data_IF_930497742993
#
_entry.id   IF_930497742993
#
_cell.length_a   1.000
_cell.length_b   1.000
_cell.length_c   1.000
_cell.angle_alpha   90.00
_cell.angle_beta   90.00
_cell.angle_gamma   90.00
#
_symmetry.space_group_name_H-M   'P 1'
#
loop_
_entity.id
_entity.type
_entity.pdbx_description
1 polymer ?
#
# COMPACT_ATOMS: atom_id res chain seq x y z
N UNK A 1 13.06 -4.65 17.01
CA UNK A 1 11.95 -3.80 16.45
C UNK A 1 12.60 -3.45 14.95
N UNK A 2 12.16 -3.86 13.92
CA UNK A 2 12.43 -3.96 12.76
C UNK A 2 12.16 -1.77 12.41
N UNK A 3 13.52 -1.49 12.05
CA UNK A 3 13.23 -0.10 11.64
C UNK A 3 12.71 -0.10 10.16
N UNK A 4 12.19 1.12 10.04
CA UNK A 4 11.63 1.35 8.56
C UNK A 4 12.75 2.49 8.08
N UNK A 5 12.84 1.51 6.52
CA UNK A 5 13.94 2.24 5.62
C UNK A 5 13.26 2.82 4.54
N UNK A 6 13.63 4.16 4.19
CA UNK A 6 13.57 5.18 3.28
C UNK A 6 15.23 5.49 2.06
N UNK A 7 15.33 4.34 1.61
CA UNK A 7 16.92 4.59 0.60
C UNK A 7 17.82 4.25 1.84
N UNK A 8 18.22 5.02 1.96
CA UNK A 8 19.79 5.02 2.83
C UNK A 8 19.72 5.58 4.56
N UNK A 9 18.52 6.10 4.51
CA UNK A 9 17.68 6.69 6.11
C UNK A 9 16.64 5.40 6.46
N UNK A 10 17.25 5.22 8.18
CA UNK A 10 16.37 4.24 9.26
C UNK A 10 15.91 5.33 9.87
N UNK A 11 14.12 4.82 9.93
CA UNK A 11 13.29 5.51 11.24
C UNK A 11 13.04 4.94 12.14
N UNK A 12 13.38 5.22 13.34
CA UNK A 12 12.92 4.02 14.10
C UNK A 12 11.93 5.33 15.33
N UNK A 13 11.03 5.06 16.72
CA UNK A 13 10.69 5.65 17.23
C UNK A 13 10.84 5.66 18.57
N UNK A 14 10.86 6.59 19.78
CA UNK A 14 11.06 7.14 20.75
C UNK A 14 10.08 7.37 21.63
N UNK A 15 9.64 7.04 22.74
CA UNK A 15 8.79 7.04 23.92
C UNK A 15 9.91 7.54 25.24
N UNK A 16 10.92 7.90 24.90
CA UNK A 16 11.68 8.36 26.33
C UNK A 16 12.21 9.51 26.04
N UNK A 17 12.17 10.41 26.61
CA UNK A 17 12.11 11.68 26.41
C UNK A 17 12.95 12.54 28.39
N UNK A 18 13.90 13.62 27.77
CA UNK A 18 14.80 14.00 28.65
C UNK A 18 14.22 15.87 29.03
N UNK A 19 13.59 16.44 30.31
CA UNK A 19 13.48 17.64 30.19
C UNK A 19 14.80 18.85 30.21
N UNK A 20 13.90 19.48 29.03
CA UNK A 20 14.90 20.32 28.63
C UNK A 20 14.65 21.90 29.45
N UNK A 21 14.03 22.39 29.59
CA UNK A 21 13.01 23.47 30.45
C UNK A 21 11.62 23.99 30.23
N UNK A 22 11.05 24.12 31.20
CA UNK A 22 9.30 24.41 31.00
C UNK A 22 9.44 26.54 31.43
N UNK A 23 8.43 26.86 30.69
CA UNK A 23 7.76 27.88 31.56
C UNK A 23 7.02 28.87 32.95
N UNK A 24 7.30 27.39 33.86
CA UNK A 24 6.51 27.54 35.10
C UNK A 24 7.45 28.33 35.89
N UNK A 25 6.14 29.49 36.34
CA UNK A 25 6.27 31.05 37.19
C UNK A 25 7.04 32.01 36.04
N UNK A 26 6.87 31.72 34.90
CA UNK A 26 6.94 32.94 33.78
C UNK A 26 5.54 32.97 33.88
N UNK A 27 4.59 34.26 33.50
CA UNK A 27 3.30 34.67 33.72
C UNK A 27 2.79 34.67 32.28
N UNK A 28 4.01 33.20 31.38
CA UNK A 28 2.39 33.36 30.13
C UNK A 28 1.49 32.24 29.86
N UNK A 29 0.79 32.64 29.29
CA UNK A 29 -0.55 32.58 29.17
C UNK A 29 -0.52 31.18 28.89
N UNK A 30 -0.07 30.51 28.01
CA UNK A 30 -0.44 28.95 27.82
C UNK A 30 1.00 28.38 28.25
N UNK A 31 1.05 27.24 29.40
CA UNK A 31 2.53 26.65 29.55
C UNK A 31 3.21 25.36 28.94
N UNK A 32 3.93 25.01 28.64
CA UNK A 32 4.89 24.50 27.90
C UNK A 32 6.13 23.96 28.64
N UNK A 33 6.78 22.82 27.94
CA UNK A 33 7.51 22.02 28.78
C UNK A 33 9.01 21.55 27.48
N UNK A 34 9.47 22.03 27.25
CA UNK A 34 10.34 21.30 26.02
C UNK A 34 11.50 20.30 26.43
N UNK A 35 11.28 19.50 25.50
CA UNK A 35 11.73 17.42 25.92
C UNK A 35 12.58 17.71 24.74
N UNK A 36 13.79 17.05 25.27
CA UNK A 36 14.96 16.28 24.34
C UNK A 36 14.48 14.59 24.09
N UNK A 37 14.04 14.25 22.78
CA UNK A 37 14.01 13.04 22.79
C UNK A 37 15.12 11.57 22.94
N UNK A 38 15.12 10.96 23.95
CA UNK A 38 16.17 10.14 24.28
C UNK A 38 16.33 9.09 23.33
N UNK A 39 17.74 8.58 22.60
CA UNK A 39 18.28 7.52 21.98
C UNK A 39 18.85 6.20 22.65
N UNK A 40 18.55 6.25 24.02
CA UNK A 40 19.65 5.93 25.43
C UNK A 40 19.85 4.25 25.10
N UNK A 41 18.42 4.03 24.64
CA UNK A 41 18.28 2.42 25.19
C UNK A 41 19.02 1.56 23.54
N UNK A 42 19.41 0.53 24.43
CA UNK A 42 20.30 -0.30 23.46
C UNK A 42 19.98 -0.59 22.02
N UNK A 43 18.44 -0.57 21.63
CA UNK A 43 17.81 -0.69 20.86
C UNK A 43 17.79 0.37 20.05
N UNK A 44 18.30 1.70 20.38
CA UNK A 44 18.14 3.07 19.49
C UNK A 44 19.42 3.69 19.62
N UNK A 45 20.61 2.91 20.38
CA UNK A 45 22.15 3.50 20.47
C UNK A 45 22.80 3.96 19.07
N UNK A 46 22.09 3.45 18.10
CA UNK A 46 22.47 4.06 16.69
C UNK A 46 21.65 5.51 16.28
N UNK A 47 20.47 6.03 17.19
CA UNK A 47 19.61 6.48 16.13
C UNK A 47 19.85 7.98 16.93
N UNK A 48 19.75 9.06 16.47
CA UNK A 48 19.44 10.38 16.37
C UNK A 48 18.50 11.17 16.41
N UNK A 49 18.14 12.46 17.40
CA UNK A 49 16.39 12.80 17.33
C UNK A 49 17.28 13.91 16.20
N UNK A 50 16.06 14.12 15.54
CA UNK A 50 15.79 14.98 14.34
C UNK A 50 16.01 16.77 15.05
N UNK A 51 15.04 16.92 16.22
CA UNK A 51 14.60 17.64 16.65
C UNK A 51 14.19 17.80 18.19
N UNK A 52 14.37 18.82 19.07
CA UNK A 52 13.32 18.66 20.30
C UNK A 52 12.18 19.05 20.63
N UNK A 53 11.27 18.51 21.63
CA UNK A 53 9.75 18.78 21.06
C UNK A 53 9.49 19.53 22.60
N UNK A 54 8.30 20.49 21.80
CA UNK A 54 7.83 21.35 22.22
C UNK A 54 6.15 20.55 22.46
N UNK A 55 5.83 20.65 23.90
CA UNK A 55 4.36 19.98 24.40
C UNK A 55 3.70 21.42 25.22
N UNK A 56 2.32 21.45 24.88
CA UNK A 56 1.56 22.15 25.98
C UNK A 56 1.50 21.57 27.30
N UNK A 57 1.73 21.79 28.53
CA UNK A 57 1.82 22.05 29.89
C UNK A 57 2.72 21.10 30.32
N UNK A 58 2.89 20.96 31.98
CA UNK A 58 4.44 20.30 32.63
C UNK A 58 3.89 18.68 32.82
N UNK A 59 3.42 18.16 32.19
CA UNK A 59 3.23 16.91 32.30
C UNK A 59 4.20 15.78 31.79
N UNK A 60 4.49 14.92 32.70
CA UNK A 60 5.85 13.89 31.93
C UNK A 60 4.99 13.29 30.23
N UNK A 61 6.20 13.57 29.39
CA UNK A 61 5.60 12.71 28.47
C UNK A 61 6.07 11.66 27.98
N UNK A 62 6.93 10.83 28.95
CA UNK A 62 7.20 9.75 28.79
C UNK A 62 6.50 8.19 28.54
N UNK A 63 6.13 7.63 27.37
CA UNK A 63 5.31 6.46 27.23
C UNK A 63 4.48 7.10 26.40
N UNK A 64 3.48 8.49 26.67
CA UNK A 64 2.92 9.21 26.00
C UNK A 64 2.78 9.56 24.87
N UNK A 65 4.23 10.46 24.92
CA UNK A 65 4.08 10.73 23.31
C UNK A 65 5.19 10.08 22.29
N UNK A 66 4.91 9.82 21.05
CA UNK A 66 5.77 9.08 20.42
C UNK A 66 5.95 9.86 19.28
N UNK A 67 7.72 10.29 18.94
CA UNK A 67 8.60 10.59 18.23
C UNK A 67 9.30 9.97 16.92
N UNK A 68 9.66 10.42 16.12
CA UNK A 68 10.35 9.67 15.27
C UNK A 68 12.43 9.99 15.23
N UNK A 69 12.90 8.98 15.63
CA UNK A 69 14.36 9.00 15.75
C UNK A 69 15.29 8.13 14.38
N UNK A 70 16.10 8.47 14.26
CA UNK A 70 17.05 8.14 12.67
C UNK A 70 17.81 7.90 12.88
N UNK A 71 18.42 6.74 12.01
CA UNK A 71 20.05 6.77 11.43
C UNK A 71 20.35 6.57 10.35
N UNK A 72 21.60 6.36 9.87
CA UNK A 72 22.52 5.98 8.75
C UNK A 72 21.74 4.09 8.46
N UNK A 73 21.81 3.94 7.13
CA UNK A 73 21.79 2.36 6.87
C UNK A 73 23.39 2.09 6.91
N UNK A 74 24.23 2.83 6.16
CA UNK A 74 25.59 2.73 6.20
C UNK A 74 26.08 3.73 7.24
N UNK A 75 26.83 3.11 8.33
CA UNK A 75 26.89 4.22 9.55
C UNK A 75 28.57 4.84 9.21
N UNK A 76 29.12 3.95 8.13
CA UNK A 76 30.65 4.50 7.70
C UNK A 76 30.46 5.80 6.87
N UNK A 77 29.83 4.99 6.00
CA UNK A 77 29.43 6.02 4.59
C UNK A 77 27.85 6.65 4.49
N UNK A 78 27.14 6.82 5.22
CA UNK A 78 26.22 6.97 4.90
C UNK A 78 26.04 8.67 4.62
N UNK A 79 25.09 9.22 3.84
CA UNK A 79 24.84 10.21 3.34
C UNK A 79 23.07 11.12 3.71
N UNK A 80 22.54 10.02 4.22
CA UNK A 80 21.11 10.64 4.75
C UNK A 80 21.17 11.25 5.59
N UNK A 81 22.10 11.76 6.53
CA UNK A 81 22.42 12.94 7.69
C UNK A 81 23.34 13.20 8.24
N UNK A 82 23.43 14.77 8.18
CA UNK A 82 24.88 15.40 8.29
C UNK A 82 24.36 16.35 9.97
N UNK A 83 25.53 16.48 10.39
CA UNK A 83 25.17 17.77 11.21
C UNK A 83 25.28 18.72 10.95
N UNK A 84 24.69 20.10 11.64
CA UNK A 84 24.01 21.65 11.57
C UNK A 84 25.63 21.85 11.03
N UNK A 85 25.93 22.53 10.42
CA UNK A 85 27.17 23.26 10.32
C UNK A 85 26.96 24.74 11.25
N UNK A 86 26.14 25.36 11.84
CA UNK A 86 25.95 26.39 12.99
C UNK A 86 24.51 25.87 13.31
N UNK A 87 24.16 26.56 15.00
CA UNK A 87 23.08 26.92 14.89
C UNK A 87 23.06 28.99 15.37
N UNK A 88 21.84 28.92 15.04
CA UNK A 88 21.22 30.63 14.92
C UNK A 88 20.41 30.33 16.19
N UNK A 89 20.48 31.64 17.04
CA UNK A 89 19.61 31.69 18.36
C UNK A 89 18.42 32.93 17.77
N UNK A 90 17.04 31.62 17.86
CA UNK A 90 15.96 32.56 17.87
C UNK A 90 15.39 33.36 18.50
N UNK A 91 15.01 32.72 19.85
CA UNK A 91 14.56 32.92 21.19
C UNK A 91 15.57 32.75 22.32
N UNK A 92 15.40 33.42 23.05
CA UNK A 92 16.03 33.71 24.75
C UNK A 92 15.19 33.95 25.59
N UNK A 93 15.16 33.42 26.93
CA UNK A 93 14.26 33.71 28.05
C UNK A 93 15.01 35.00 28.70
N UNK A 94 15.51 35.84 28.20
CA UNK A 94 16.06 37.00 28.83
C UNK A 94 15.04 38.05 29.56
N UNK A 95 14.76 38.38 30.84
CA UNK A 95 13.83 39.18 31.27
C UNK A 95 14.30 39.59 32.88
N UNK A 96 13.17 40.31 33.23
CA UNK A 96 13.09 40.55 35.00
C UNK A 96 12.78 39.01 35.81
N UNK A 97 11.52 38.39 34.88
CA UNK A 97 11.28 37.02 35.07
C UNK A 97 11.65 35.79 35.02
N UNK A 98 13.31 36.11 33.90
CA UNK A 98 13.75 34.67 33.99
C UNK A 98 14.30 34.09 34.99
N UNK A 99 14.21 32.78 35.45
CA UNK A 99 14.41 32.06 36.72
C UNK A 99 15.57 31.54 36.45
N UNK A 100 15.57 30.81 35.22
CA UNK A 100 16.59 30.24 34.48
C UNK A 100 16.97 30.83 33.14
N UNK A 101 18.17 30.50 32.80
CA UNK A 101 18.83 30.78 31.36
C UNK A 101 18.09 29.55 30.25
N UNK A 102 17.57 30.39 29.42
CA UNK A 102 17.40 29.12 28.01
C UNK A 102 16.99 29.68 26.97
N UNK A 103 17.63 29.09 26.12
CA UNK A 103 17.32 29.52 24.71
C UNK A 103 16.86 28.55 23.54
N UNK A 104 16.36 28.83 22.34
CA UNK A 104 15.98 28.04 21.50
C UNK A 104 16.62 28.18 19.88
N UNK A 105 17.27 27.53 19.44
CA UNK A 105 17.97 28.11 18.41
C UNK A 105 17.77 26.99 17.07
N UNK A 106 17.72 27.75 15.79
CA UNK A 106 17.28 27.22 14.62
C UNK A 106 18.69 26.49 14.19
N UNK A 107 19.08 24.86 13.85
CA UNK A 107 20.04 24.28 13.15
C UNK A 107 20.17 25.34 11.22
N UNK A 108 21.23 25.74 11.46
CA UNK A 108 21.93 25.72 9.85
C UNK A 108 22.24 24.21 9.18
N UNK A 109 21.61 23.72 8.75
CA UNK A 109 21.98 22.94 7.49
C UNK A 109 22.67 23.09 6.85
N UNK A 110 23.91 21.71 6.35
CA UNK A 110 25.07 21.69 5.17
C UNK A 110 23.82 22.00 3.98
N UNK A 111 24.71 22.36 2.69
CA UNK A 111 24.13 22.41 1.21
C UNK A 111 23.17 21.42 1.22
N UNK A 112 22.09 21.03 0.52
CA UNK A 112 21.61 19.61 0.11
C UNK A 112 20.77 19.19 1.20
N UNK A 113 21.04 19.25 2.32
CA UNK A 113 19.99 19.14 4.02
C UNK A 113 19.11 19.90 4.48
N UNK A 114 18.17 19.60 5.16
CA UNK A 114 16.99 20.32 5.67
C UNK A 114 17.47 20.40 7.48
N UNK A 115 17.11 21.13 7.99
CA UNK A 115 16.30 21.09 10.09
C UNK A 115 14.88 20.56 9.74
N UNK A 116 14.67 20.07 11.07
CA UNK A 116 13.55 19.52 11.13
C UNK A 116 12.50 20.30 11.89
N UNK A 117 13.38 21.14 12.31
CA UNK A 117 12.66 22.03 13.57
C UNK A 117 13.64 22.73 14.46
N UNK A 118 13.43 23.08 15.68
CA UNK A 118 14.42 23.63 16.47
C UNK A 118 14.97 23.00 17.68
N UNK A 119 16.12 23.36 18.42
CA UNK A 119 16.71 22.90 19.08
C UNK A 119 17.02 23.87 20.29
N UNK A 120 17.30 23.42 21.75
CA UNK A 120 16.93 23.70 22.79
C UNK A 120 18.53 23.98 23.25
N UNK A 121 18.80 24.72 23.67
CA UNK A 121 20.07 25.06 24.71
C UNK A 121 19.83 25.04 26.23
N UNK A 122 20.51 24.26 26.61
CA UNK A 122 20.90 24.77 27.77
C UNK A 122 21.29 25.96 28.39
N UNK A 123 20.78 26.32 29.36
CA UNK A 123 21.31 28.62 29.57
C UNK A 123 21.07 29.04 28.28
N UNK A 124 21.96 30.08 28.03
CA UNK A 124 21.95 30.93 27.10
C UNK A 124 23.08 30.12 25.68
N UNK A 125 23.60 29.14 26.14
CA UNK A 125 25.13 28.31 25.45
C UNK A 125 24.13 27.41 24.27
N UNK A 126 25.09 28.03 22.80
CA UNK A 126 24.90 27.30 21.82
C UNK A 126 24.62 25.07 22.28
N UNK A 127 23.84 24.41 21.13
CA UNK A 127 23.63 23.20 21.41
C UNK A 127 24.98 22.57 20.61
N UNK A 128 26.04 21.62 21.10
CA UNK A 128 26.33 20.95 20.34
C UNK A 128 25.99 20.39 19.14
N UNK A 129 26.84 20.28 18.17
CA UNK A 129 26.49 20.23 16.76
C UNK A 129 25.76 18.34 16.50
N UNK A 130 26.55 17.70 17.78
CA UNK A 130 26.13 16.20 17.42
C UNK A 130 24.78 15.91 18.05
N UNK A 131 24.33 17.19 19.05
CA UNK A 131 22.44 16.89 19.65
C UNK A 131 21.28 16.27 18.26
N UNK A 132 21.83 16.62 17.13
CA UNK A 132 20.58 16.84 16.51
C UNK A 132 21.50 16.17 15.01
N UNK A 133 20.41 15.84 13.85
CA UNK A 133 20.68 15.62 12.30
C UNK A 133 19.79 16.42 11.24
N UNK A 134 20.62 17.06 10.19
CA UNK A 134 19.97 17.42 9.31
C UNK A 134 19.54 16.32 8.20
N UNK A 135 18.70 16.64 7.49
CA UNK A 135 18.47 15.02 6.73
C UNK A 135 18.48 15.27 5.29
N UNK A 136 18.62 15.04 4.49
CA UNK A 136 18.76 14.82 2.89
C UNK A 136 17.79 15.43 2.15
N UNK A 137 18.02 16.17 1.35
CA UNK A 137 16.51 17.00 1.19
C UNK A 137 15.50 16.51 0.05
N UNK A 138 16.22 14.81 -0.34
CA UNK A 138 15.46 14.11 -1.18
C UNK A 138 14.81 12.85 -0.34
N UNK A 139 15.00 12.92 0.81
CA UNK A 139 14.35 11.88 1.99
C UNK A 139 13.25 12.57 2.81
N UNK A 140 12.71 13.75 1.99
CA UNK A 140 12.02 14.90 3.16
C UNK A 140 10.98 15.46 2.05
N UNK A 141 10.23 15.67 2.71
CA UNK A 141 8.82 16.86 1.39
C UNK A 141 8.58 17.87 2.61
N UNK A 142 7.94 18.77 1.78
CA UNK A 142 7.59 19.89 2.32
C UNK A 142 6.52 19.99 3.00
N UNK A 143 6.43 20.63 4.14
CA UNK A 143 5.08 20.38 5.38
C UNK A 143 4.94 21.88 5.58
N UNK A 144 3.68 21.84 6.38
CA UNK A 144 3.00 22.98 7.25
C UNK A 144 2.99 23.90 8.65
N UNK A 145 3.05 24.10 8.89
CA UNK A 145 2.92 25.38 10.29
C UNK A 145 1.23 24.51 10.77
N UNK A 146 1.38 24.14 11.70
CA UNK A 146 0.12 23.91 12.08
C UNK A 146 -0.76 24.36 13.34
N UNK A 147 -0.90 23.92 14.45
CA UNK A 147 -1.32 24.23 15.41
C UNK A 147 -0.45 25.36 16.52
N UNK A 148 -0.69 26.60 17.27
CA UNK A 148 -0.36 27.15 18.23
C UNK A 148 0.13 26.17 19.36
N UNK A 149 1.31 25.26 20.26
CA UNK A 149 1.98 25.01 20.73
C UNK A 149 2.03 25.63 22.12
N UNK A 150 2.43 26.99 21.91
CA UNK A 150 3.29 28.19 22.95
C UNK A 150 3.24 29.47 22.33
N UNK A 151 2.77 30.62 23.26
CA UNK A 151 3.83 31.61 23.07
C UNK A 151 4.61 32.11 23.96
N UNK A 152 5.34 33.04 24.58
CA UNK A 152 5.90 33.38 25.43
C UNK A 152 5.41 34.97 25.79
N UNK A 153 4.26 35.24 25.16
CA UNK A 153 3.78 36.52 25.54
C UNK A 153 2.88 35.99 27.07
N UNK A 154 3.13 37.61 27.24
CA UNK A 154 3.27 37.51 29.27
C UNK A 154 4.37 36.50 30.13
N UNK A 155 5.57 36.20 29.25
CA UNK A 155 6.41 35.81 30.17
C UNK A 155 7.20 36.89 30.55
N UNK A 156 7.18 37.74 29.82
CA UNK A 156 8.35 38.87 29.89
C UNK A 156 9.49 39.27 29.79
N UNK A 157 9.25 38.06 28.99
CA UNK A 157 10.61 38.07 27.89
C UNK A 157 10.89 39.60 27.17
N UNK A 158 12.21 40.00 26.63
CA UNK A 158 12.65 41.10 25.46
C UNK A 158 12.64 40.43 24.07
N UNK A 159 11.71 39.45 23.91
CA UNK A 159 11.89 39.41 22.28
C UNK A 159 10.71 38.31 22.25
N UNK A 160 9.48 38.33 21.42
CA UNK A 160 8.25 37.70 21.08
C UNK A 160 9.13 36.20 20.53
N UNK A 161 8.17 35.43 21.00
CA UNK A 161 8.39 34.03 20.55
C UNK A 161 7.03 32.92 20.30
N UNK A 162 6.70 32.40 19.59
CA UNK A 162 5.95 31.26 19.08
C UNK A 162 6.10 29.99 18.88
N UNK A 163 5.72 28.81 19.35
CA UNK A 163 5.96 27.49 19.17
C UNK A 163 4.97 27.15 17.87
N UNK A 164 4.94 26.65 17.55
CA UNK A 164 4.46 25.48 16.40
C UNK A 164 4.43 24.66 16.16
N UNK A 165 3.39 23.50 16.07
CA UNK A 165 3.37 21.73 15.70
C UNK A 165 3.28 22.16 13.81
N UNK A 166 3.81 20.84 13.78
CA UNK A 166 4.60 20.52 12.04
C UNK A 166 3.44 19.61 11.38
N UNK A 167 2.44 19.76 10.21
CA UNK A 167 1.87 18.54 9.60
C UNK A 167 1.92 18.64 8.40
N UNK A 168 2.32 17.19 7.54
CA UNK A 168 2.71 17.19 6.38
C UNK A 168 2.09 17.58 5.41
N UNK A 169 1.86 17.85 4.37
CA UNK A 169 1.13 17.99 3.36
C UNK A 169 0.52 16.56 2.42
N UNK A 170 -0.71 16.50 1.75
CA UNK A 170 -1.21 15.47 1.64
C UNK A 170 -0.12 14.86 0.52
N UNK A 171 -0.02 13.25 0.76
CA UNK A 171 0.72 12.67 0.48
C UNK A 171 0.30 12.12 -0.99
N UNK A 172 1.80 11.70 -1.86
CA UNK A 172 1.76 11.10 -3.43
C UNK A 172 1.39 9.99 -3.24
N UNK A 173 0.44 9.33 -4.43
CA UNK A 173 0.01 7.73 -4.65
C UNK A 173 1.41 7.03 -4.41
N UNK A 174 1.07 6.22 -3.69
CA UNK A 174 2.35 5.13 -3.22
C UNK A 174 2.78 5.71 -1.79
N UNK A 175 2.92 6.68 -1.31
CA UNK A 175 3.41 7.06 -0.40
C UNK A 175 2.49 7.66 0.91
N UNK A 176 4.12 7.97 2.01
CA UNK A 176 3.26 8.19 3.43
C UNK A 176 4.31 9.37 3.53
N UNK A 177 4.00 10.06 4.07
CA UNK A 177 4.03 11.54 4.96
C UNK A 177 4.42 11.59 6.15
N UNK A 178 5.62 12.04 7.17
CA UNK A 178 5.38 11.59 8.83
C UNK A 178 6.29 12.85 8.81
N UNK A 179 5.15 13.39 9.85
CA UNK A 179 5.89 14.99 10.60
C UNK A 179 6.82 14.13 11.65
N UNK A 180 8.20 15.38 12.26
CA UNK A 180 9.34 14.12 13.11
C UNK A 180 8.88 14.23 14.06
N UNK A 181 7.81 15.21 14.46
CA UNK A 181 6.96 15.09 15.88
C UNK A 181 7.74 16.45 16.65
N UNK A 182 8.79 17.69 16.00
CA UNK A 182 9.21 18.48 16.86
C UNK A 182 8.48 19.98 16.53
N UNK A 183 9.27 21.05 16.77
CA UNK A 183 8.35 22.14 16.59
C UNK A 183 8.98 23.12 15.78
N UNK A 184 8.38 24.05 15.25
CA UNK A 184 9.22 25.15 14.28
C UNK A 184 8.65 26.33 15.44
N UNK A 185 9.29 27.70 14.73
CA UNK A 185 9.01 29.13 15.58
C UNK A 185 8.80 30.15 15.00
N UNK A 186 8.44 31.08 15.47
CA UNK A 186 8.58 32.41 14.62
C UNK A 186 8.73 33.52 15.53
N UNK A 187 9.30 34.33 15.13
CA UNK A 187 8.82 35.77 15.26
C UNK A 187 7.78 36.62 15.51
N UNK A 188 7.32 36.77 17.07
CA UNK A 188 5.72 37.06 17.22
C UNK A 188 4.92 36.07 17.57
N UNK A 189 3.56 36.58 17.61
CA UNK A 189 2.59 35.70 17.81
C UNK A 189 1.49 35.30 16.78
N UNK A 190 1.77 35.90 15.78
CA UNK A 190 0.60 35.44 14.51
C UNK A 190 1.29 34.46 13.74
N UNK A 191 0.75 33.05 13.27
CA UNK A 191 0.90 32.27 12.65
C UNK A 191 1.75 32.63 11.01
N UNK A 192 3.24 32.38 11.10
CA UNK A 192 3.88 32.90 9.75
C UNK A 192 3.44 31.51 8.98
N UNK A 193 3.00 32.10 7.90
CA UNK A 193 2.70 30.99 7.09
C UNK A 193 3.62 31.42 6.07
N UNK A 194 4.58 32.02 5.55
CA UNK A 194 5.59 32.50 4.20
C UNK A 194 7.02 32.33 4.54
N UNK A 195 7.09 31.93 5.78
CA UNK A 195 8.77 32.25 5.96
C UNK A 195 9.75 31.20 6.37
N UNK A 196 9.54 30.38 6.12
CA UNK A 196 10.23 28.78 6.89
C UNK A 196 10.02 27.97 5.90
N UNK A 197 9.89 26.99 5.16
CA UNK A 197 9.93 25.65 4.39
C UNK A 197 10.24 24.31 6.55
N UNK A 198 9.10 23.72 6.68
CA UNK A 198 9.27 23.11 7.28
C UNK A 198 9.19 21.61 6.71
N UNK A 199 9.37 20.44 7.23
CA UNK A 199 9.67 19.40 6.34
C UNK A 199 8.95 18.07 7.25
N UNK A 200 8.36 17.16 6.18
CA UNK A 200 7.76 16.17 7.07
C UNK A 200 8.97 14.64 6.18
N UNK A 201 9.64 13.26 7.32
CA UNK A 201 9.92 12.39 6.61
C UNK A 201 9.24 12.00 5.45
N UNK A 202 9.67 11.26 4.44
CA UNK A 202 8.85 10.82 3.07
C UNK A 202 9.31 9.28 3.16
N UNK A 203 8.23 8.37 3.05
CA UNK A 203 8.69 7.04 2.82
C UNK A 203 7.61 6.42 1.96
N UNK A 204 7.84 5.12 0.88
CA UNK A 204 7.21 4.96 -0.13
C UNK A 204 6.31 3.96 0.69
N UNK A 205 5.24 3.62 0.42
CA UNK A 205 4.45 2.69 0.66
C UNK A 205 4.99 1.07 -0.21
N UNK A 206 5.58 -0.33 0.33
CA UNK A 206 6.08 -0.53 -0.20
C UNK A 206 4.51 -2.05 -1.14
N UNK A 207 4.56 -2.00 -2.68
CA UNK A 207 3.65 -2.58 -3.33
C UNK A 207 4.34 -4.13 -3.56
N UNK A 208 3.98 -4.88 -3.64
CA UNK A 208 4.43 -6.28 -4.14
C UNK A 208 2.87 -6.67 -4.94
N UNK A 209 3.18 -7.14 -6.19
CA UNK A 209 2.03 -7.25 -7.05
C UNK A 209 2.67 -8.75 -7.79
N UNK A 210 1.95 -9.52 -8.10
CA UNK A 210 1.85 -10.77 -9.01
C UNK A 210 0.67 -10.46 -9.73
N UNK A 211 0.63 -10.20 -10.76
CA UNK A 211 -0.28 -10.11 -12.20
C UNK A 211 -1.31 -11.23 -12.28
N UNK A 212 -2.58 -10.98 -12.70
CA UNK A 212 -3.31 -11.78 -12.83
C UNK A 212 -2.80 -13.18 -13.97
N UNK A 213 -2.87 -14.32 -14.45
CA UNK A 213 -2.58 -14.82 -15.68
C UNK A 213 -3.33 -14.63 -16.17
N UNK A 214 -3.18 -14.61 -17.89
CA UNK A 214 -3.78 -14.20 -18.71
C UNK A 214 -4.76 -14.94 -19.32
N UNK A 215 -5.94 -14.88 -19.03
CA UNK A 215 -6.94 -15.55 -19.44
C UNK A 215 -7.14 -16.50 -20.80
N UNK A 216 -7.47 -17.88 -20.80
CA UNK A 216 -7.18 -18.84 -22.22
C UNK A 216 -8.33 -18.11 -22.85
N UNK A 217 -7.36 -18.17 -24.10
CA UNK A 217 -8.21 -18.24 -25.30
C UNK A 217 -9.58 -18.92 -25.94
N UNK A 218 -9.51 -19.90 -25.53
CA UNK A 218 -10.46 -21.04 -25.53
C UNK A 218 -10.66 -21.85 -24.73
N UNK A 219 -11.85 -21.99 -24.34
CA UNK A 219 -12.48 -23.03 -23.22
C UNK A 219 -13.35 -24.42 -23.12
N UNK A 220 -12.75 -25.44 -22.80
CA UNK A 220 -13.87 -26.26 -22.83
C UNK A 220 -15.36 -26.18 -22.34
N UNK A 221 -16.30 -26.74 -23.38
CA UNK A 221 -17.67 -27.14 -23.26
C UNK A 221 -17.95 -27.53 -22.00
N UNK A 222 -18.72 -26.78 -21.12
CA UNK A 222 -19.15 -26.90 -19.78
C UNK A 222 -17.99 -26.49 -18.59
N UNK A 223 -17.21 -26.06 -18.92
CA UNK A 223 -16.38 -25.83 -17.84
C UNK A 223 -16.75 -23.98 -17.76
N UNK A 224 -17.53 -23.93 -16.86
CA UNK A 224 -17.74 -22.67 -15.99
C UNK A 224 -16.00 -22.60 -15.31
N UNK A 225 -15.00 -21.56 -15.33
CA UNK A 225 -14.25 -21.23 -14.91
C UNK A 225 -13.38 -22.14 -13.39
N UNK A 226 -12.73 -23.32 -13.14
CA UNK A 226 -12.81 -23.70 -11.65
C UNK A 226 -12.28 -22.50 -10.84
N UNK A 227 -13.16 -21.91 -10.04
CA UNK A 227 -13.06 -21.35 -9.06
C UNK A 227 -11.81 -20.96 -8.46
N UNK A 228 -10.66 -21.69 -8.58
CA UNK A 228 -9.71 -21.77 -8.04
C UNK A 228 -7.99 -21.38 -8.84
N UNK A 229 -8.05 -21.36 -9.66
CA UNK A 229 -6.39 -21.28 -10.05
C UNK A 229 -6.03 -19.78 -11.02
N UNK A 230 -6.41 -18.83 -11.17
CA UNK A 230 -5.83 -17.75 -11.34
C UNK A 230 -6.18 -16.68 -10.84
N UNK A 231 -5.56 -15.93 -9.50
CA UNK A 231 -5.27 -14.84 -8.74
C UNK A 231 -4.61 -14.31 -9.28
N UNK A 232 -4.65 -12.82 -9.26
CA UNK A 232 -3.72 -11.70 -8.93
C UNK A 232 -3.13 -11.27 -8.11
N UNK A 233 -2.24 -11.11 -7.54
CA UNK A 233 -2.18 -10.81 -5.77
C UNK A 233 -1.24 -9.84 -5.23
N UNK A 234 -1.95 -8.87 -4.56
CA UNK A 234 -0.92 -7.74 -4.95
C UNK A 234 -1.19 -7.07 -3.30
N UNK A 235 -0.73 -6.79 -2.90
CA UNK A 235 0.30 -6.23 -0.93
C UNK A 235 0.61 -5.40 -1.25
N UNK A 236 -0.11 -4.35 -0.15
CA UNK A 236 0.64 -3.00 -0.11
C UNK A 236 0.93 -2.95 1.49
N UNK A 237 2.00 -2.80 1.88
CA UNK A 237 2.56 -2.63 3.37
C UNK A 237 2.43 -1.22 3.49
N UNK A 238 1.83 -1.28 5.31
CA UNK A 238 1.53 -0.07 5.68
C UNK A 238 1.93 -0.15 7.32
N UNK A 239 2.87 1.18 7.33
CA UNK A 239 3.56 1.05 8.48
C UNK A 239 2.34 1.48 9.57
N UNK A 240 2.83 1.10 10.79
CA UNK A 240 1.55 1.36 12.15
C UNK A 240 0.55 2.04 12.29
N UNK A 241 1.60 3.34 11.86
CA UNK A 241 1.31 5.06 11.96
C UNK A 241 0.53 5.46 10.78
N UNK A 242 -0.03 4.81 10.03
CA UNK A 242 -0.68 5.03 8.75
C UNK A 242 -2.28 4.44 8.61
N UNK A 243 -2.10 3.34 10.07
CA UNK A 243 -3.80 2.68 10.25
C UNK A 243 -3.91 2.85 11.59
N UNK A 244 -5.13 3.36 11.74
CA UNK A 244 -5.96 3.32 13.14
C UNK A 244 -6.28 2.22 13.48
N UNK A 245 -6.03 1.47 14.30
CA UNK A 245 -6.48 0.44 15.20
C UNK A 245 -7.05 0.72 16.08
N UNK A 246 -7.99 0.44 16.41
CA UNK A 246 -8.96 0.82 17.25
C UNK A 246 -8.83 -0.12 18.46
N UNK A 247 -8.41 -1.51 18.46
CA UNK A 247 -7.84 -2.71 19.63
C UNK A 247 -6.59 -2.28 20.35
N UNK A 248 -5.88 -1.49 19.97
CA UNK A 248 -4.32 -1.55 20.15
C UNK A 248 -4.11 0.19 20.27
N UNK A 249 -3.01 0.16 21.39
CA UNK A 249 -2.51 1.45 21.69
C UNK A 249 -1.21 1.88 20.77
N UNK A 250 -0.89 3.11 20.38
CA UNK A 250 0.12 3.36 19.59
C UNK A 250 1.32 2.52 19.88
N UNK A 251 1.64 2.66 21.32
CA UNK A 251 2.57 1.60 21.64
C UNK A 251 2.80 0.25 21.02
N UNK A 252 1.54 -0.20 21.70
CA UNK A 252 1.22 -1.86 21.52
C UNK A 252 1.41 -2.37 19.74
N UNK A 253 0.94 -1.11 18.69
CA UNK A 253 0.65 -0.97 17.40
C UNK A 253 2.62 -1.08 16.59
N UNK A 254 2.94 -0.31 17.82
CA UNK A 254 4.52 -0.38 17.10
C UNK A 254 5.15 -1.43 17.63
N UNK A 255 4.80 -1.99 18.83
CA UNK A 255 5.92 -3.54 19.45
C UNK A 255 5.45 -4.95 18.54
N UNK A 256 4.15 -4.56 18.36
CA UNK A 256 3.22 -6.11 17.62
C UNK A 256 3.07 -6.11 16.19
N UNK A 257 2.86 -4.89 16.07
CA UNK A 257 1.96 -4.89 14.44
C UNK A 257 2.69 -3.49 13.78
N UNK A 258 3.85 -3.60 13.45
CA UNK A 258 4.93 -2.61 13.28
C UNK A 258 4.57 -2.40 11.27
N UNK A 259 3.91 -3.00 10.88
CA UNK A 259 3.33 -3.46 9.52
C UNK A 259 2.00 -4.00 8.96
N UNK A 260 0.83 -3.38 8.68
CA UNK A 260 -0.25 -3.93 8.01
C UNK A 260 -0.11 -4.18 6.70
N UNK A 261 -0.99 -5.25 6.46
CA UNK A 261 -1.27 -5.43 4.85
C UNK A 261 -2.54 -5.64 4.61
N UNK A 262 -2.48 -4.32 2.94
CA UNK A 262 -3.54 -4.36 2.52
C UNK A 262 -3.53 -4.92 0.89
N UNK A 263 -4.46 -6.14 1.38
CA UNK A 263 -4.02 -7.00 -0.04
C UNK A 263 -5.03 -7.07 -0.65
N UNK A 264 -4.79 -7.04 -2.12
CA UNK A 264 -5.78 -7.15 -2.66
C UNK A 264 -6.04 -8.21 -4.12
N UNK A 265 -7.07 -8.79 -4.09
CA UNK A 265 -6.75 -10.47 -5.10
C UNK A 265 -7.62 -9.95 -6.05
N UNK A 266 -7.22 -9.86 -7.29
CA UNK A 266 -8.00 -9.82 -8.54
C UNK A 266 -8.53 -11.02 -9.39
N UNK A 267 -9.28 -11.84 -9.98
CA UNK A 267 -10.06 -12.39 -10.43
C UNK A 267 -10.80 -12.41 -11.40
N UNK A 268 -10.78 -12.92 -12.68
CA UNK A 268 -11.65 -12.82 -13.63
C UNK A 268 -13.26 -13.43 -12.75
N UNK A 269 -14.28 -12.45 -13.33
CA UNK A 269 -15.54 -12.79 -12.86
C UNK A 269 -16.58 -12.66 -14.41
N UNK A 270 -16.96 -13.93 -14.86
CA UNK A 270 -18.00 -14.32 -15.56
C UNK A 270 -18.97 -12.81 -15.69
N UNK A 271 -18.80 -12.19 -16.70
CA UNK A 271 -20.44 -11.19 -16.69
C UNK A 271 -21.71 -11.12 -17.76
N UNK A 272 -20.70 -12.26 -18.96
CA UNK A 272 -21.22 -12.47 -19.91
C UNK A 272 -21.08 -13.48 -20.80
N UNK A 273 -22.14 -14.08 -21.52
CA UNK A 273 -21.69 -15.38 -22.58
C UNK A 273 -22.51 -15.07 -23.76
N UNK A 274 -22.08 -15.14 -24.91
CA UNK A 274 -22.98 -15.09 -26.20
C UNK A 274 -22.71 -15.98 -27.10
N UNK A 275 -23.66 -16.86 -27.80
CA UNK A 275 -24.04 -17.66 -29.13
C UNK A 275 -24.48 -16.65 -30.20
N UNK A 276 -23.43 -17.58 -31.38
CA UNK A 276 -24.19 -16.85 -32.41
C UNK A 276 -24.27 -18.15 -33.64
N UNK A 277 -25.24 -18.25 -33.48
CA UNK A 277 -25.60 -19.76 -34.44
C UNK A 277 -25.96 -19.00 -35.93
N UNK A 278 -25.91 -18.07 -36.33
CA UNK A 278 -26.16 -17.60 -37.58
C UNK A 278 -24.89 -17.64 -38.34
N UNK A 279 -24.93 -17.89 -39.35
CA UNK A 279 -24.13 -17.78 -40.69
C UNK A 279 -23.27 -16.77 -40.75
N UNK A 280 -23.84 -15.55 -40.28
CA UNK A 280 -22.95 -14.51 -40.53
C UNK A 280 -22.68 -13.85 -38.94
N UNK A 281 -21.82 -12.88 -39.13
CA UNK A 281 -21.14 -12.10 -37.68
C UNK A 281 -22.46 -11.46 -36.98
N UNK A 282 -22.88 -11.36 -35.84
CA UNK A 282 -23.62 -10.48 -34.86
C UNK A 282 -22.66 -9.66 -34.21
N UNK A 283 -23.45 -8.43 -33.75
CA UNK A 283 -23.10 -7.70 -32.88
C UNK A 283 -24.31 -7.92 -31.32
N UNK A 284 -23.27 -8.50 -30.49
CA UNK A 284 -23.91 -8.46 -28.87
C UNK A 284 -23.41 -7.36 -27.73
N UNK A 285 -24.79 -6.71 -27.11
CA UNK A 285 -24.46 -5.44 -26.56
C UNK A 285 -24.91 -6.20 -25.05
N UNK A 286 -24.14 -5.72 -23.80
CA UNK A 286 -24.36 -5.88 -22.43
C UNK A 286 -24.03 -5.15 -21.90
N UNK A 287 -24.37 -5.23 -20.49
CA UNK A 287 -24.19 -4.00 -19.61
C UNK A 287 -24.08 -4.05 -18.39
N UNK A 288 -22.78 -4.00 -17.54
CA UNK A 288 -22.42 -4.41 -16.56
C UNK A 288 -21.83 -3.08 -15.33
N UNK A 289 -22.14 -3.86 -14.07
CA UNK A 289 -22.10 -3.12 -13.25
C UNK A 289 -20.53 -2.90 -13.04
N UNK A 290 -19.98 -1.76 -12.79
CA UNK A 290 -18.89 -1.40 -12.39
C UNK A 290 -18.47 -0.73 -11.22
N UNK A 291 -17.50 -0.26 -10.72
CA UNK A 291 -16.67 0.30 -9.34
C UNK A 291 -17.31 -0.82 -7.96
N UNK A 292 -16.95 0.37 -6.86
CA UNK A 292 -17.45 -0.53 -5.52
C UNK A 292 -18.96 -1.63 -5.36
N UNK A 293 -18.68 -2.49 -5.01
CA UNK A 293 -20.32 -3.27 -4.77
C UNK A 293 -20.01 -2.71 -3.31
N UNK A 294 -21.47 -2.75 -2.81
CA UNK A 294 -21.99 -2.39 -1.50
C UNK A 294 -21.42 -1.54 -0.60
N UNK A 295 -20.82 -0.45 -0.96
CA UNK A 295 -20.33 0.59 -0.30
C UNK A 295 -19.29 0.55 1.13
N UNK A 296 -18.54 -0.70 0.81
CA UNK A 296 -17.65 -1.20 2.55
C UNK A 296 -16.68 -0.27 2.59
N UNK A 297 -16.40 0.57 1.46
CA UNK A 297 -14.65 1.39 1.56
C UNK A 297 -15.21 2.56 2.77
N UNK A 298 -16.37 3.01 2.54
CA UNK A 298 -16.84 4.19 3.95
C UNK A 298 -16.73 3.08 4.89
N UNK A 299 -16.88 2.34 5.51
CA UNK A 299 -16.93 1.03 6.55
C UNK A 299 -14.94 0.62 6.95
N UNK A 300 -14.97 0.81 6.17
CA UNK A 300 -12.86 0.37 6.04
C UNK A 300 -12.53 1.86 6.80
N UNK A 301 -12.86 3.04 5.80
CA UNK A 301 -12.29 4.75 6.03
C UNK A 301 -12.58 4.74 7.83
N UNK A 302 -13.91 4.23 8.10
CA UNK A 302 -14.44 4.72 9.96
C UNK A 302 -13.91 4.08 10.51
N UNK A 303 -13.50 2.39 10.24
CA UNK A 303 -12.87 1.77 11.31
C UNK A 303 -11.00 2.21 11.38
N UNK A 304 -10.58 2.39 10.34
CA UNK A 304 -9.14 2.31 10.58
C UNK A 304 -8.50 3.49 9.57
N UNK A 305 -9.49 4.52 9.35
CA UNK A 305 -9.27 5.68 8.91
C UNK A 305 -8.69 5.84 7.41
N UNK A 306 -8.36 4.73 6.68
CA UNK A 306 -7.67 4.33 5.82
C UNK A 306 -8.65 5.14 4.81
N UNK A 307 -8.63 6.16 3.57
CA UNK A 307 -9.49 6.18 2.25
C UNK A 307 -8.57 5.23 1.43
N UNK A 308 -9.96 4.74 0.76
CA UNK A 308 -8.90 3.65 -0.62
C UNK A 308 -9.04 4.77 -1.89
N UNK A 309 -9.44 5.95 -1.66
CA UNK A 309 -9.45 6.65 -2.91
C UNK A 309 -8.85 7.93 -2.99
N UNK A 310 -8.47 8.15 -2.05
CA UNK A 310 -7.46 9.33 -1.69
C UNK A 310 -6.47 9.79 -0.92
N UNK A 311 -5.60 10.49 -0.48
CA UNK A 311 -5.28 10.83 0.50
C UNK A 311 -5.23 10.52 1.81
N UNK A 312 -5.33 10.33 2.99
CA UNK A 312 -5.57 10.27 4.14
C UNK A 312 -4.58 10.34 5.21
N UNK A 313 -5.11 11.19 6.31
CA UNK A 313 -4.81 11.43 7.79
C UNK A 313 -4.87 10.41 8.71
N UNK A 314 -4.63 9.49 9.74
CA UNK A 314 -5.07 9.00 10.38
C UNK A 314 -5.35 9.82 11.83
N UNK A 315 -6.12 9.52 12.66
CA UNK A 315 -5.93 9.60 14.22
C UNK A 315 -5.16 8.74 15.24
N UNK A 316 -3.75 9.78 14.94
CA UNK A 316 -2.67 9.45 15.38
C UNK A 316 -2.13 10.43 16.67
N UNK A 317 -1.72 9.93 17.04
CA UNK A 317 -0.55 10.34 18.32
C UNK A 317 0.47 11.33 16.91
N UNK A 318 0.99 10.95 15.84
CA UNK A 318 2.05 11.32 14.83
C UNK A 318 0.73 11.88 13.96
N UNK A 319 1.92 12.90 13.55
CA UNK A 319 0.98 13.94 12.01
C UNK A 319 1.51 12.73 10.87
N UNK A 320 0.31 12.38 10.29
CA UNK A 320 1.00 11.85 9.08
C UNK A 320 0.04 12.46 7.81
N UNK A 321 0.55 12.16 7.10
CA UNK A 321 -0.41 11.66 5.17
C UNK A 321 -0.03 10.14 5.04
N UNK A 322 -0.86 9.75 4.43
CA UNK A 322 -0.45 8.63 3.26
C UNK A 322 -1.84 8.16 2.07
N UNK A 323 -1.47 7.84 0.87
CA UNK A 323 -1.50 7.78 -0.07
C UNK A 323 -1.47 6.09 -0.68
N UNK A 324 -2.45 5.19 -1.23
CA UNK A 324 -2.48 4.63 -1.88
C UNK A 324 -1.51 4.55 -3.64
N UNK A 325 -0.81 3.38 -3.60
CA UNK A 325 -0.90 3.29 -5.31
C UNK A 325 -2.04 3.65 -5.99
N UNK A 326 -2.03 4.23 -7.32
CA UNK A 326 -3.65 4.19 -8.11
C UNK A 326 -3.82 2.96 -8.94
N UNK A 327 -2.58 2.67 -9.05
CA UNK A 327 -2.80 0.90 -9.59
C UNK A 327 -3.22 0.07 -8.90
N UNK A 328 -2.56 0.09 -7.38
CA UNK A 328 -3.53 -0.88 -6.73
C UNK A 328 -4.92 -0.36 -6.23
N UNK A 329 -5.36 0.90 -6.62
CA UNK A 329 -6.78 0.63 -5.73
C UNK A 329 -7.60 1.41 -6.95
N UNK A 330 -7.32 0.34 -8.32
CA UNK A 330 -7.86 0.83 -9.89
C UNK A 330 -8.47 2.34 -9.86
N UNK A 331 -7.59 3.34 -9.65
CA UNK A 331 -8.07 4.91 -9.59
C UNK A 331 -7.30 5.93 -10.74
N UNK A 332 -6.00 4.92 -11.36
CA UNK A 332 -5.24 5.50 -12.23
C UNK A 332 -6.20 6.56 -13.44
N UNK A 333 -7.09 5.90 -13.81
CA UNK A 333 -7.83 7.14 -15.14
C UNK A 333 -8.96 8.08 -14.02
N UNK A 334 -10.18 7.88 -12.82
CA UNK A 334 -10.74 8.41 -11.96
C UNK A 334 -11.12 7.42 -10.72
N UNK A 335 -11.11 8.07 -9.64
CA UNK A 335 -11.34 7.74 -8.67
C UNK A 335 -13.27 7.66 -8.46
N UNK A 336 -14.20 7.71 -9.06
CA UNK A 336 -15.55 8.26 -9.36
C UNK A 336 -16.11 6.99 -8.77
N UNK A 337 -15.32 5.59 -9.83
CA UNK A 337 -15.66 4.04 -9.45
C UNK A 337 -16.18 3.94 -7.98
N UNK A 338 -15.18 4.81 -6.94
CA UNK A 338 -15.37 4.28 -5.29
C UNK A 338 -16.28 4.91 -4.54
N UNK A 339 -17.05 5.37 -5.37
CA UNK A 339 -18.02 7.08 -4.75
C UNK A 339 -19.68 6.39 -5.73
N UNK A 340 -19.73 5.62 -6.02
CA UNK A 340 -21.12 5.19 -7.04
C UNK A 340 -20.41 4.12 -8.22
N UNK A 341 -21.24 3.01 -7.57
CA UNK A 341 -21.31 2.19 -8.79
C UNK A 341 -22.01 2.61 -10.11
N UNK A 342 -21.32 2.31 -11.33
CA UNK A 342 -21.86 3.06 -12.24
C UNK A 342 -21.80 1.64 -13.35
N UNK A 343 -22.38 2.02 -14.51
CA UNK A 343 -22.47 0.68 -15.69
C UNK A 343 -21.41 1.14 -17.14
N UNK A 344 -20.91 -0.19 -17.84
CA UNK A 344 -19.96 -0.14 -18.54
C UNK A 344 -20.92 -0.75 -20.12
N UNK A 345 -21.31 -0.13 -20.99
CA UNK A 345 -21.81 -0.86 -21.90
C UNK A 345 -20.52 -1.53 -22.76
N UNK A 346 -20.77 -3.03 -23.30
CA UNK A 346 -19.74 -4.08 -23.69
C UNK A 346 -20.39 -4.54 -25.14
N UNK A 347 -19.98 -4.21 -26.48
CA UNK A 347 -20.34 -4.39 -27.64
C UNK A 347 -19.27 -5.49 -28.19
N UNK A 348 -19.73 -6.85 -28.25
CA UNK A 348 -18.63 -7.75 -28.92
C UNK A 348 -19.14 -7.88 -30.47
N UNK A 349 -18.45 -8.19 -31.56
CA UNK A 349 -18.51 -8.99 -32.70
C UNK A 349 -18.27 -10.71 -32.50
N UNK A 350 -19.50 -11.11 -32.47
CA UNK A 350 -19.35 -12.78 -32.34
C UNK A 350 -19.69 -13.32 -33.91
N UNK A 351 -18.50 -14.06 -34.44
CA UNK A 351 -18.40 -14.89 -35.65
C UNK A 351 -19.10 -15.75 -35.78
N UNK A 352 -19.81 -16.05 -37.02
CA UNK A 352 -20.58 -16.86 -37.70
C UNK A 352 -20.68 -18.61 -36.73
N UNK A 353 -21.42 -19.01 -36.07
CA UNK A 353 -20.98 -20.33 -34.77
C UNK A 353 -20.25 -20.42 -34.46
N UNK A 354 -20.00 -19.35 -33.71
CA UNK A 354 -19.16 -19.26 -32.54
C UNK A 354 -19.79 -18.96 -30.57
N UNK A 355 -19.06 -19.08 -29.81
CA UNK A 355 -19.75 -19.18 -28.42
C UNK A 355 -18.42 -18.36 -27.92
N UNK A 356 -18.80 -16.84 -26.80
CA UNK A 356 -17.84 -16.48 -26.27
C UNK A 356 -18.53 -16.32 -24.75
N UNK A 357 -17.67 -16.09 -23.80
CA UNK A 357 -17.62 -15.87 -22.49
C UNK A 357 -16.78 -14.07 -22.19
N UNK A 358 -17.59 -13.57 -21.89
CA UNK A 358 -16.89 -12.08 -21.43
C UNK A 358 -16.68 -11.76 -20.27
N UNK A 359 -15.35 -12.17 -19.69
CA UNK A 359 -15.17 -11.16 -18.59
C UNK A 359 -14.66 -9.90 -17.52
N UNK A 360 -15.08 -9.33 -16.20
CA UNK A 360 -14.50 -8.28 -15.61
C UNK A 360 -13.71 -8.63 -14.56
N UNK A 361 -12.62 -8.13 -13.84
CA UNK A 361 -11.59 -8.31 -12.94
C UNK A 361 -12.36 -7.89 -11.88
N UNK A 362 -12.76 -8.68 -11.09
CA UNK A 362 -13.24 -8.53 -9.36
C UNK A 362 -12.30 -8.47 -8.87
N UNK A 363 -12.36 -7.69 -7.77
CA UNK A 363 -11.01 -7.56 -6.78
C UNK A 363 -11.78 -7.61 -5.60
N UNK A 364 -11.21 -8.19 -4.80
CA UNK A 364 -11.05 -8.36 -2.91
C UNK A 364 -10.19 -7.55 -2.68
N UNK A 365 -10.24 -6.66 -1.46
CA UNK A 365 -9.32 -5.95 -0.55
C UNK A 365 -9.42 -6.81 0.86
N UNK A 366 -8.77 -6.56 1.56
CA UNK A 366 -8.46 -6.72 2.93
C UNK A 366 -7.25 -6.31 3.45
N UNK A 367 -7.67 -5.51 4.70
CA UNK A 367 -6.53 -5.29 5.49
C UNK A 367 -6.32 -6.05 6.43
N UNK A 368 -5.23 -6.46 7.10
CA UNK A 368 -4.23 -7.95 7.32
C UNK A 368 -3.56 -7.25 8.58
N UNK A 369 -3.24 -7.62 9.62
CA UNK A 369 -2.50 -7.54 10.81
C UNK A 369 -1.35 -8.32 11.01
N UNK A 370 0.27 -8.38 11.19
CA UNK A 370 0.55 -9.10 10.99
C UNK A 370 0.75 -10.63 11.84
N UNK A 371 -0.51 -10.69 12.36
CA UNK A 371 -0.83 -12.19 12.20
C UNK A 371 -1.74 -13.08 11.79
N UNK A 372 -2.02 -11.97 10.80
CA UNK A 372 -2.91 -12.78 9.29
C UNK A 372 -4.45 -12.35 9.78
N UNK A 373 -4.63 -11.93 10.94
CA UNK A 373 -6.21 -11.21 11.15
C UNK A 373 -6.75 -10.23 10.63
N UNK A 374 -8.11 -9.97 10.32
CA UNK A 374 -8.14 -8.98 9.27
C UNK A 374 -8.68 -7.58 10.43
N UNK A 375 -8.76 -6.50 9.50
CA UNK A 375 -9.07 -5.42 10.47
C UNK A 375 -10.14 -4.55 9.86
N UNK A 376 -11.22 -4.58 9.72
CA UNK A 376 -12.42 -3.99 8.87
C UNK A 376 -13.23 -4.83 7.84
N UNK A 377 -14.18 -4.31 7.17
CA UNK A 377 -14.87 -4.77 6.46
C UNK A 377 -13.66 -5.56 5.11
N UNK A 378 -14.48 -6.67 4.04
CA UNK A 378 -13.75 -6.88 3.18
C UNK A 378 -13.96 -5.81 2.26
N UNK A 379 -13.22 -5.28 0.78
CA UNK A 379 -13.65 -4.55 0.05
C UNK A 379 -13.74 -5.67 -1.18
N UNK A 380 -14.77 -5.35 -2.25
CA UNK A 380 -15.18 -5.64 -3.91
C UNK A 380 -15.34 -4.46 -4.61
N UNK A 381 -14.47 -4.45 -5.47
CA UNK A 381 -14.56 -3.75 -6.56
C UNK A 381 -14.47 -4.54 -8.42
N UNK A 382 -15.45 -4.50 -8.67
CA UNK A 382 -15.38 -4.33 -10.68
C UNK A 382 -14.76 -3.70 -11.79
N UNK A 383 -13.28 -3.68 -11.83
CA UNK A 383 -13.22 -3.18 -12.80
C UNK A 383 -13.69 -2.75 -14.29
N UNK A 384 -14.07 -1.74 -14.32
CA UNK A 384 -14.55 -1.97 -16.06
C UNK A 384 -13.12 -1.18 -16.80
N UNK A 385 -11.95 -1.35 -16.52
CA UNK A 385 -11.19 -0.68 -17.71
C UNK A 385 -10.40 -1.38 -18.71
N UNK A 386 -11.08 -2.80 -18.67
CA UNK A 386 -10.61 -3.76 -19.89
C UNK A 386 -12.00 -5.20 -19.28
N UNK A 387 -12.41 -5.67 -20.93
CA UNK A 387 -13.30 -6.52 -20.95
C UNK A 387 -12.46 -7.83 -21.55
N UNK A 388 -12.87 -9.04 -20.93
CA UNK A 388 -11.53 -10.23 -21.35
C UNK A 388 -12.65 -11.24 -22.00
N UNK A 389 -12.21 -11.67 -23.16
CA UNK A 389 -12.93 -12.63 -23.88
C UNK A 389 -11.96 -13.96 -24.31
N UNK A 390 -13.35 -15.11 -24.00
CA UNK A 390 -12.17 -16.45 -24.07
C UNK A 390 -13.43 -16.70 -25.61
N UNK A 391 -13.09 -17.45 -26.40
CA UNK A 391 -14.08 -19.04 -27.03
C UNK A 391 -14.36 -19.86 -26.05
N UNK A 392 -15.41 -20.14 -26.22
CA UNK A 392 -16.52 -21.40 -25.83
C UNK A 392 -16.40 -22.54 -26.51
N UNK A 393 -15.68 -23.43 -26.63
CA UNK A 393 -15.24 -24.51 -27.36
C UNK A 393 -17.19 -25.37 -27.56
N UNK A 394 -17.51 -25.94 -29.14
CA UNK A 394 -18.49 -26.39 -28.68
C UNK A 394 -18.32 -28.06 -28.42
N UNK A 395 -19.21 -28.70 -27.75
CA UNK A 395 -19.10 -30.01 -27.27
C UNK A 395 -18.74 -30.66 -28.83
N UNK A 396 -17.35 -31.53 -28.98
CA UNK A 396 -17.70 -32.11 -30.10
C UNK A 396 -18.84 -32.67 -30.25
N UNK A 397 -19.80 -33.28 -31.57
CA UNK A 397 -21.02 -33.68 -31.68
C UNK A 397 -20.07 -34.62 -32.00
N UNK A 398 -20.57 -35.53 -31.65
CA UNK A 398 -20.36 -37.31 -31.58
C UNK A 398 -20.58 -37.61 -32.97
N UNK A 399 -19.51 -38.23 -33.72
CA UNK A 399 -19.50 -38.04 -35.14
C UNK A 399 -20.25 -39.26 -35.07
N UNK A 400 -21.68 -39.47 -35.35
CA UNK A 400 -22.29 -40.36 -35.92
C UNK A 400 -21.89 -40.90 -36.96
N UNK A 401 -21.02 -41.79 -37.08
CA UNK A 401 -20.37 -43.05 -38.17
C UNK A 401 -21.05 -42.67 -39.24
N UNK A 402 -20.92 -42.26 -40.56
CA UNK A 402 -22.31 -42.24 -41.57
C UNK A 402 -21.31 -43.94 -42.46
N UNK A 403 -22.27 -44.56 -42.16
CA UNK A 403 -22.27 -46.05 -43.02
C UNK A 403 -22.07 -45.51 -44.58
N UNK A 404 -20.52 -45.72 -44.70
CA UNK A 404 -20.42 -45.72 -46.36
C UNK A 404 -21.41 -46.46 -46.77
N UNK A 405 -22.21 -46.17 -48.01
CA UNK A 405 -23.13 -47.52 -48.93
C UNK A 405 -22.33 -48.55 -49.22
N UNK A 406 -21.88 -49.84 -49.17
CA UNK A 406 -21.14 -51.19 -49.27
C UNK A 406 -21.00 -50.99 -50.74
N UNK A 407 -20.14 -51.23 -51.33
CA UNK A 407 -19.94 -50.70 -52.81
C UNK A 407 -20.50 -53.11 -53.19
N UNK A 408 -21.81 -53.20 -53.97
CA UNK A 408 -21.70 -54.68 -54.10
C UNK A 408 -20.57 -55.15 -55.13
N UNK A 409 -19.97 -55.73 -54.95
CA UNK A 409 -19.03 -56.67 -56.22
C UNK A 409 -19.82 -56.96 -57.36
N UNK A 410 -19.66 -56.39 -58.77
CA UNK A 410 -20.27 -57.57 -59.43
C UNK A 410 -19.69 -58.68 -60.22
N UNK A 411 -19.84 -59.66 -60.24
CA UNK A 411 -18.92 -60.94 -60.49
C UNK A 411 -19.32 -61.15 -61.68
N UNK A 412 -18.61 -61.61 -62.44
CA UNK A 412 -18.67 -62.01 -63.69
C UNK A 412 -18.57 -63.54 -64.01
N UNK A 413 -19.12 -64.37 -64.77
CA UNK A 413 -18.80 -65.49 -64.25
C UNK A 413 -17.66 -66.42 -65.51
N UNK A 414 -17.36 -67.36 -65.20
CA UNK A 414 -16.62 -68.71 -66.50
C UNK A 414 -16.15 -69.89 -65.75
N UNK A 415 -15.82 -70.74 -65.79
CA UNK A 415 -16.96 -71.83 -66.40
C UNK A 415 -16.56 -73.43 -65.32
N UNK A 416 -17.66 -73.73 -65.57
CA UNK A 416 -17.54 -75.78 -64.82
C UNK A 416 -16.74 -76.49 -65.28
N UNK A 417 -16.13 -77.00 -64.87
CA UNK A 417 -16.12 -78.69 -65.19
C UNK A 417 -16.06 -79.47 -63.73
N UNK A 418 -16.91 -80.77 -64.70
CA UNK A 418 -17.27 -81.79 -64.03
C UNK A 418 -16.64 -82.79 -63.68
N UNK A 419 -16.10 -83.36 -62.65
CA UNK A 419 -16.17 -84.75 -62.38
C UNK A 419 -16.69 -85.68 -61.01
N UNK A 420 -17.35 -86.06 -60.86
CA UNK A 420 -17.53 -87.34 -60.30
C UNK A 420 -16.64 -88.61 -60.57
N UNK A 421 -16.43 -89.36 -59.09
CA UNK A 421 -14.89 -90.63 -59.64
C UNK A 421 -15.54 -91.69 -58.65
N UNK A 422 -16.22 -92.74 -58.70
CA UNK A 422 -16.29 -93.72 -57.75
C UNK A 422 -15.16 -94.88 -58.07
N UNK A 423 -14.90 -95.62 -57.03
CA UNK A 423 -13.92 -96.84 -56.53
C UNK A 423 -13.87 -97.57 -58.12
N UNK A 424 -12.21 -98.37 -58.29
CA UNK A 424 -12.34 -99.63 -57.34
C UNK A 424 -10.88 -100.24 -57.32
N UNK A 425 -10.34 -100.89 -55.93
CA UNK A 425 -9.14 -101.81 -56.21
C UNK A 425 -9.52 -103.32 -55.74
N UNK A 426 -9.49 -104.07 -56.37
CA UNK A 426 -9.30 -105.60 -55.57
C UNK A 426 -8.15 -106.37 -56.48
N UNK A 427 -7.40 -106.67 -56.27
CA UNK A 427 -6.22 -107.47 -56.62
C UNK A 427 -5.43 -108.50 -55.95
N UNK A 428 -5.74 -109.77 -56.28
CA UNK A 428 -5.63 -111.58 -55.72
C UNK A 428 -3.85 -111.00 -55.77
N UNK A 429 -3.43 -111.70 -55.32
CA UNK A 429 -3.20 -113.25 -54.59
C UNK A 429 -1.54 -113.83 -53.78
N UNK A 430 -1.94 -114.56 -53.34
CA UNK A 430 -1.00 -115.65 -53.01
C UNK A 430 0.13 -115.54 -52.05
N UNK A 431 0.14 -117.27 -51.19
CA UNK A 431 1.12 -118.00 -50.75
C UNK A 431 1.31 -117.98 -49.47
N UNK A 432 0.84 -118.64 -48.29
CA UNK A 432 1.61 -119.87 -47.52
C UNK A 432 2.68 -119.40 -46.30
N UNK A 433 2.26 -119.66 -45.26
CA UNK A 433 2.75 -120.07 -43.76
C UNK A 433 4.12 -121.14 -43.83
N UNK A 434 4.71 -120.84 -42.48
CA UNK A 434 4.64 -121.73 -41.63
C UNK A 434 4.11 -120.89 -40.41
#
# INVERSE_FOLDING_TARGET
MNSLQYKDLLINFTTEFVPVWNDKGTRAEKPVTFWRPSTSSDVLGNFVSLDDVAVAGYHNINQLKIVAVVSEVDRENGTALRPPVDFERVWEHSGPRARANFSIWQPTAPEGYVAMGLVCGLGNDKPPRNTIRCVREDLVTQAYVDQLIWSDQGSGAHQDFSAWGVSPSQAAPGQTYLAPGTFTGAEGYAKQTRQSPVHALRLDLALHSEDLPPLPREMAPGRTMPEQVTEGTHVCELPWFTVNDPTLTPLEKLQTCPVYRLKRIDQYSLVASGQNTTPASQTFSWVFAKGEISDFSMGLRYVTDIDIKAAWTPRHSLSVSASLNRDFTHTGLTAQGWERESVADVMAYIPANKSIAAYLVKSRYELLRVDGSQLGPTLTYASGDNVYFSELLQPEAAVTAVEEPQEVPEEVPEPTENNLEITPHDGIDDTLLP
#
